data_IF_400435193397
#
_entry.id   IF_400435193397
#
_cell.length_a   1.000
_cell.length_b   1.000
_cell.length_c   1.000
_cell.angle_alpha   90.00
_cell.angle_beta   90.00
_cell.angle_gamma   90.00
#
_symmetry.space_group_name_H-M   'P 1'
#
loop_
_entity.id
_entity.type
_entity.pdbx_description
1 polymer ?
#
# COMPACT_ATOMS: atom_id res chain seq x y z
N UNK A 1 -26.51 -25.40 8.50
CA UNK A 1 -25.83 -25.62 7.54
C UNK A 1 -25.12 -23.89 7.25
N UNK A 2 -24.41 -23.38 7.99
CA UNK A 2 -23.45 -22.12 7.77
C UNK A 2 -23.18 -22.24 6.25
N UNK A 3 -23.95 -20.92 5.30
CA UNK A 3 -24.20 -20.73 3.84
C UNK A 3 -22.72 -20.21 3.86
N UNK A 4 -21.83 -20.69 2.14
CA UNK A 4 -20.65 -20.39 2.38
C UNK A 4 -20.56 -19.06 1.32
N UNK A 5 -20.13 -18.32 1.27
CA UNK A 5 -20.42 -17.24 0.09
C UNK A 5 -19.94 -17.19 -0.83
N UNK A 6 -20.64 -17.12 -1.96
CA UNK A 6 -21.09 -17.91 -3.40
C UNK A 6 -18.81 -17.66 -3.88
N UNK A 7 -18.34 -18.23 -4.56
CA UNK A 7 -17.04 -18.36 -4.98
C UNK A 7 -17.51 -17.49 -6.25
N UNK A 8 -18.13 -16.75 -6.74
CA UNK A 8 -18.04 -15.39 -7.80
C UNK A 8 -17.46 -14.31 -6.66
N UNK A 9 -17.27 -14.65 -5.74
CA UNK A 9 -16.45 -13.30 -4.56
C UNK A 9 -15.35 -13.77 -4.14
N UNK A 10 -14.73 -13.10 -5.49
CA UNK A 10 -12.70 -13.59 -4.71
C UNK A 10 -12.27 -12.57 -3.93
N UNK A 11 -12.49 -12.46 -2.79
CA UNK A 11 -11.49 -11.86 -2.25
C UNK A 11 -10.67 -11.87 -1.33
N UNK A 12 -9.45 -10.89 -2.17
CA UNK A 12 -8.39 -11.18 -1.71
C UNK A 12 -7.27 -9.93 -1.13
N UNK A 13 -6.85 -10.55 -0.22
CA UNK A 13 -6.44 -11.23 0.82
C UNK A 13 -7.80 -11.78 1.47
N UNK A 14 -8.44 -13.19 1.44
CA UNK A 14 -9.38 -13.48 1.97
C UNK A 14 -9.60 -13.16 3.97
N UNK A 15 -10.81 -12.52 3.91
CA UNK A 15 -10.90 -12.02 5.57
C UNK A 15 -11.06 -13.47 6.35
N UNK A 16 -11.06 -12.85 7.70
CA UNK A 16 -10.06 -14.19 8.66
C UNK A 16 -11.83 -14.49 8.89
N UNK A 17 -13.10 -13.94 8.68
CA UNK A 17 -14.47 -14.84 9.16
C UNK A 17 -15.37 -14.00 8.15
N UNK A 18 -16.53 -14.55 7.38
CA UNK A 18 -17.48 -14.00 6.52
C UNK A 18 -18.69 -14.88 6.98
N UNK A 19 -19.77 -14.30 7.70
CA UNK A 19 -20.75 -14.96 8.21
C UNK A 19 -21.87 -14.43 7.59
N UNK A 20 -22.73 -15.70 6.42
CA UNK A 20 -24.40 -15.10 5.69
C UNK A 20 -25.05 -14.87 6.58
N UNK A 21 -26.02 -13.77 6.75
CA UNK A 21 -27.08 -13.34 7.74
C UNK A 21 -27.87 -13.73 7.31
N UNK A 22 -29.51 -14.00 7.67
CA UNK A 22 -30.96 -13.95 7.08
C UNK A 22 -31.68 -13.00 5.97
N UNK A 23 -30.29 -11.55 6.13
CA UNK A 23 -31.21 -10.60 6.10
C UNK A 23 -31.21 -10.45 4.43
N UNK A 24 -32.34 -9.46 3.69
CA UNK A 24 -32.23 -9.50 2.04
C UNK A 24 -30.37 -8.79 1.82
N UNK A 25 -29.58 -9.13 0.86
CA UNK A 25 -28.51 -8.15 0.40
C UNK A 25 -28.59 -7.21 -0.77
N UNK A 26 -27.62 -6.45 -1.09
CA UNK A 26 -27.74 -5.23 -1.94
C UNK A 26 -27.27 -5.68 -2.80
N UNK A 27 -27.35 -4.86 -3.76
CA UNK A 27 -27.00 -4.48 -5.68
C UNK A 27 -25.93 -3.32 -5.23
N UNK A 28 -24.77 -3.25 -6.00
CA UNK A 28 -23.74 -2.66 -5.51
C UNK A 28 -24.49 -1.21 -6.49
N UNK A 29 -25.15 -0.89 -7.23
CA UNK A 29 -25.54 -0.03 -7.94
C UNK A 29 -26.60 0.72 -6.93
N UNK A 30 -27.04 0.21 -5.53
CA UNK A 30 -28.21 0.86 -4.33
C UNK A 30 -26.90 1.47 -3.48
N UNK A 31 -25.79 1.30 -3.27
CA UNK A 31 -24.55 2.15 -2.59
C UNK A 31 -24.34 2.86 -3.06
N UNK A 32 -24.40 4.69 -2.49
CA UNK A 32 -24.79 5.56 -3.94
C UNK A 32 -23.90 6.98 -3.05
N UNK A 33 -23.41 6.67 -1.49
CA UNK A 33 -22.97 7.56 -0.33
C UNK A 33 -22.42 7.33 0.53
N UNK A 34 -21.28 8.03 0.86
CA UNK A 34 -20.78 8.15 2.18
C UNK A 34 -20.86 8.64 3.37
N UNK A 35 -21.89 7.90 4.46
CA UNK A 35 -21.65 8.50 5.85
C UNK A 35 -20.74 8.35 6.93
N UNK A 36 -19.68 9.29 7.09
CA UNK A 36 -18.99 9.19 8.50
C UNK A 36 -19.21 9.68 9.55
N UNK A 37 -18.78 9.49 10.29
CA UNK A 37 -19.15 10.52 11.87
C UNK A 37 -18.03 10.91 11.89
N UNK A 38 -16.64 10.93 11.46
CA UNK A 38 -15.24 11.87 11.09
C UNK A 38 -14.66 12.45 10.06
N UNK A 39 -14.98 13.93 9.79
CA UNK A 39 -15.02 14.59 9.10
C UNK A 39 -13.40 14.93 8.66
N UNK A 40 -12.34 13.98 8.88
CA UNK A 40 -11.46 14.37 8.62
C UNK A 40 -11.48 13.66 7.13
N UNK A 41 -11.09 14.77 6.35
CA UNK A 41 -10.80 14.15 5.06
C UNK A 41 -9.97 12.85 4.58
N UNK A 42 -10.27 11.71 4.35
CA UNK A 42 -9.65 10.30 3.54
C UNK A 42 -9.59 10.56 2.34
N UNK A 43 -8.62 10.83 2.04
CA UNK A 43 -8.43 10.63 0.13
C UNK A 43 -8.80 9.75 -0.27
N UNK A 44 -8.92 8.57 -0.03
CA UNK A 44 -9.02 7.41 -0.66
C UNK A 44 -10.73 7.59 -0.50
N UNK A 45 -11.42 8.19 0.47
CA UNK A 45 -12.91 8.30 0.26
C UNK A 45 -13.51 9.12 -1.15
N UNK A 46 -12.66 10.33 -1.37
CA UNK A 46 -12.29 10.61 -2.93
C UNK A 46 -12.76 9.60 -3.81
N UNK A 47 -11.74 8.71 -3.87
CA UNK A 47 -11.48 7.42 -5.05
C UNK A 47 -12.47 6.72 -4.97
N UNK A 48 -12.93 6.24 -3.85
CA UNK A 48 -14.31 5.47 -3.64
C UNK A 48 -15.31 5.90 -3.96
N UNK A 49 -15.62 7.38 -3.63
CA UNK A 49 -16.96 8.15 -4.04
C UNK A 49 -17.30 8.33 -5.64
N UNK A 50 -15.68 8.79 -6.00
CA UNK A 50 -15.91 8.76 -7.95
C UNK A 50 -16.30 7.43 -8.88
N UNK A 51 -15.92 5.95 -7.59
CA UNK A 51 -16.31 4.53 -8.22
C UNK A 51 -17.48 4.64 -7.95
N UNK A 52 -18.37 5.21 -7.05
CA UNK A 52 -19.62 4.61 -6.56
C UNK A 52 -20.84 5.23 -7.96
N UNK A 53 -21.66 3.95 -8.12
CA UNK A 53 -22.64 4.37 -9.04
C UNK A 53 -23.42 5.70 -8.87
N UNK A 54 -23.79 6.49 -9.99
CA UNK A 54 -25.05 7.09 -9.71
C UNK A 54 -26.36 7.21 -9.40
N UNK A 55 -26.79 6.76 -8.60
CA UNK A 55 -28.31 6.48 -8.24
C UNK A 55 -29.04 7.48 -8.51
N UNK A 56 -29.96 7.87 -8.97
CA UNK A 56 -30.99 8.58 -8.96
C UNK A 56 -31.98 8.58 -8.56
N UNK A 57 -32.11 7.80 -7.20
CA UNK A 57 -33.06 7.99 -6.34
C UNK A 57 -32.99 6.60 -5.26
N UNK A 58 -33.14 7.40 -4.22
CA UNK A 58 -32.99 7.18 -2.77
C UNK A 58 -31.58 5.55 -2.55
N UNK A 59 -30.26 5.95 -3.33
CA UNK A 59 -29.33 5.33 -2.84
C UNK A 59 -28.86 4.72 -1.51
N UNK A 60 -28.41 3.58 -0.86
CA UNK A 60 -28.21 3.12 0.61
C UNK A 60 -27.08 3.95 0.85
N UNK A 61 -26.88 3.96 2.17
CA UNK A 61 -25.47 4.54 2.64
C UNK A 61 -24.68 3.28 2.65
N UNK A 62 -22.92 3.89 2.83
CA UNK A 62 -21.94 3.46 3.35
C UNK A 62 -21.32 4.20 4.38
N UNK A 63 -21.84 3.34 5.63
CA UNK A 63 -21.19 4.26 7.19
C UNK A 63 -20.40 3.73 7.46
N UNK A 64 -19.31 4.52 7.73
CA UNK A 64 -17.71 4.30 8.65
C UNK A 64 -17.78 4.86 9.87
N UNK A 65 -17.65 3.89 10.58
CA UNK A 65 -17.62 4.37 12.04
C UNK A 65 -16.50 3.92 12.85
N UNK A 66 -16.03 4.94 13.80
CA UNK A 66 -14.87 4.52 14.46
C UNK A 66 -15.21 4.59 15.75
N UNK A 67 -14.89 2.84 16.43
CA UNK A 67 -15.14 2.26 17.42
C UNK A 67 -14.25 1.93 18.11
N UNK A 68 -14.25 1.80 19.44
CA UNK A 68 -13.71 0.35 20.02
C UNK A 68 -14.45 -0.75 20.38
N UNK A 69 -15.49 -1.23 20.55
CA UNK A 69 -16.88 -1.94 20.89
C UNK A 69 -16.74 -2.94 19.36
N UNK A 70 -16.73 -3.99 19.69
CA UNK A 70 -16.72 -5.45 19.11
C UNK A 70 -15.98 -4.73 17.50
N UNK A 71 -15.08 -4.37 17.60
CA UNK A 71 -14.22 -4.85 16.53
C UNK A 71 -12.64 -4.89 16.87
N UNK A 72 -12.21 -6.15 15.73
CA UNK A 72 -10.64 -6.57 16.02
C UNK A 72 -9.60 -5.68 17.38
N UNK A 73 -8.80 -6.22 17.59
CA UNK A 73 -7.96 -5.08 18.36
C UNK A 73 -6.25 -4.71 17.30
N UNK A 74 -6.43 -5.60 16.35
CA UNK A 74 -5.86 -4.84 15.37
C UNK A 74 -5.87 -3.45 14.96
N UNK A 75 -5.25 -2.99 14.63
CA UNK A 75 -5.14 -1.13 14.49
C UNK A 75 -5.53 -0.88 12.58
N UNK A 76 -5.18 -1.95 11.96
CA UNK A 76 -5.43 -2.73 10.50
C UNK A 76 -6.69 -3.18 10.83
N UNK A 77 -7.73 -3.66 11.47
CA UNK A 77 -8.54 -4.57 11.99
C UNK A 77 -10.19 -4.12 11.69
N UNK A 78 -11.40 -4.25 10.99
CA UNK A 78 -12.20 -3.84 10.55
C UNK A 78 -13.41 -4.92 10.82
N UNK A 79 -15.06 -4.36 11.15
CA UNK A 79 -15.98 -5.32 10.90
C UNK A 79 -16.99 -4.74 9.91
N UNK A 80 -17.46 -5.34 9.11
CA UNK A 80 -18.43 -5.03 7.78
C UNK A 80 -19.74 -5.85 8.15
N UNK A 81 -20.29 -5.03 8.07
CA UNK A 81 -21.95 -5.44 8.40
C UNK A 81 -22.45 -4.99 6.79
N UNK A 82 -23.39 -5.99 6.00
CA UNK A 82 -24.07 -5.63 4.67
C UNK A 82 -25.56 -6.14 4.83
N UNK A 83 -26.39 -5.24 4.35
CA UNK A 83 -27.67 -6.07 4.76
C UNK A 83 -28.24 -4.70 3.42
N UNK A 84 -29.81 -4.81 3.48
CA UNK A 84 -30.93 -3.87 2.36
C UNK A 84 -30.39 -2.09 2.65
N UNK A 85 -30.42 -2.49 3.79
CA UNK A 85 -30.61 -0.88 4.26
C UNK A 85 -28.41 0.05 3.68
N UNK A 86 -27.91 -1.32 3.51
CA UNK A 86 -26.67 -0.43 3.11
C UNK A 86 -25.66 -1.13 4.12
N UNK A 87 -24.61 -0.73 3.77
CA UNK A 87 -22.94 -1.20 4.34
C UNK A 87 -22.76 -0.27 5.64
N UNK A 88 -21.65 -1.47 6.69
CA UNK A 88 -21.65 -0.35 8.05
C UNK A 88 -20.17 -1.21 7.85
N UNK A 89 -19.02 -0.20 8.19
CA UNK A 89 -18.01 -0.55 8.42
C UNK A 89 -17.27 -0.06 9.06
N UNK A 90 -16.91 -0.26 10.69
CA UNK A 90 -16.54 -0.32 11.80
C UNK A 90 -15.23 -0.89 12.23
N UNK A 91 -14.08 0.24 12.70
CA UNK A 91 -12.92 0.11 13.35
C UNK A 91 -12.58 0.64 13.75
N UNK A 92 -11.16 0.52 14.81
CA UNK A 92 -10.27 1.14 15.78
C UNK A 92 -9.88 2.58 15.18
N UNK A 93 -9.50 2.24 13.89
CA UNK A 93 -8.78 3.45 12.97
C UNK A 93 -8.77 3.81 11.63
N UNK A 94 -8.71 4.66 11.18
CA UNK A 94 -8.87 5.09 9.60
C UNK A 94 -8.03 4.18 9.14
N UNK A 95 -7.07 3.33 9.21
CA UNK A 95 -6.44 2.33 8.34
C UNK A 95 -7.09 1.34 8.55
N UNK A 96 -8.23 0.95 9.52
CA UNK A 96 -9.38 -0.35 9.64
C UNK A 96 -10.13 0.12 8.77
N UNK A 97 -10.30 1.44 8.75
CA UNK A 97 -11.36 1.82 7.88
C UNK A 97 -11.02 1.55 6.33
N UNK A 98 -10.24 1.64 5.88
CA UNK A 98 -9.36 2.06 4.79
C UNK A 98 -9.45 0.24 4.20
N UNK A 99 -8.89 -0.83 5.11
CA UNK A 99 -8.99 -2.12 4.41
C UNK A 99 -10.19 -2.55 4.53
N UNK A 100 -11.55 -2.04 5.02
CA UNK A 100 -12.74 -2.37 5.03
C UNK A 100 -12.67 -1.95 3.42
N UNK A 101 -12.86 -0.48 3.15
CA UNK A 101 -13.17 -0.23 2.15
C UNK A 101 -12.70 -1.06 0.77
N UNK A 102 -10.94 -1.22 0.93
CA UNK A 102 -10.49 -2.06 0.06
C UNK A 102 -11.28 -3.23 -0.20
N UNK A 103 -12.11 -4.10 0.90
CA UNK A 103 -12.58 -5.32 0.47
C UNK A 103 -14.26 -5.17 0.26
N UNK A 104 -14.56 -3.68 0.63
CA UNK A 104 -16.40 -3.69 0.18
C UNK A 104 -16.03 -3.34 -1.76
N UNK A 105 -14.50 -2.73 -1.85
CA UNK A 105 -14.74 -2.01 -3.27
C UNK A 105 -14.55 -3.33 -4.57
N UNK A 106 -13.86 -4.89 -3.65
CA UNK A 106 -13.92 -5.88 -4.22
C UNK A 106 -14.86 -6.53 -4.36
N UNK A 107 -15.88 -6.59 -3.38
CA UNK A 107 -17.17 -6.97 -3.72
C UNK A 107 -17.92 -6.44 -4.46
N UNK A 108 -18.16 -4.93 -4.17
CA UNK A 108 -18.68 -4.39 -5.64
C UNK A 108 -18.19 -4.40 -7.11
N UNK A 109 -17.03 -4.86 -7.19
CA UNK A 109 -16.11 -5.08 -8.51
C UNK A 109 -17.17 -6.42 -8.84
N UNK A 110 -17.18 -7.33 -8.08
CA UNK A 110 -17.28 -8.97 -8.21
C UNK A 110 -19.35 -8.64 -8.65
N UNK A 111 -19.80 -8.01 -7.69
CA UNK A 111 -21.36 -8.02 -8.38
C UNK A 111 -21.71 -7.15 -9.47
N UNK A 112 -20.50 -6.22 -9.36
CA UNK A 112 -20.82 -5.55 -11.19
C UNK A 112 -20.73 -6.37 -12.19
N UNK A 113 -19.45 -7.17 -12.18
CA UNK A 113 -18.92 -7.93 -13.20
C UNK A 113 -20.00 -8.98 -13.54
N UNK A 114 -20.31 -9.81 -12.16
CA UNK A 114 -21.13 -11.24 -12.93
C UNK A 114 -22.18 -10.91 -12.70
N UNK A 115 -23.11 -9.10 -12.37
CA UNK A 115 -24.42 -9.32 -11.98
C UNK A 115 -24.90 -10.05 -11.29
N UNK A 116 -24.38 -9.88 -9.56
CA UNK A 116 -24.56 -10.74 -8.82
C UNK A 116 -25.21 -9.69 -7.26
N UNK A 117 -26.19 -9.83 -6.67
CA UNK A 117 -26.09 -9.32 -4.86
C UNK A 117 -25.55 -9.73 -4.38
N UNK A 118 -25.03 -9.04 -3.70
CA UNK A 118 -23.98 -8.52 -2.82
C UNK A 118 -25.11 -9.30 -1.73
N UNK A 119 -24.45 -10.29 -0.92
CA UNK A 119 -25.42 -11.16 -0.01
C UNK A 119 -25.11 -10.03 1.47
N UNK A 120 -26.33 -10.40 2.30
CA UNK A 120 -26.41 -10.02 3.77
C UNK A 120 -25.38 -10.87 4.51
N UNK A 121 -24.49 -10.13 4.91
CA UNK A 121 -22.87 -10.78 6.20
C UNK A 121 -22.24 -10.17 6.46
N UNK A 122 -21.94 -10.95 7.73
CA UNK A 122 -21.04 -10.07 8.74
C UNK A 122 -19.68 -10.06 8.02
N UNK A 123 -19.00 -9.29 7.73
CA UNK A 123 -17.38 -9.69 7.89
C UNK A 123 -16.23 -9.09 8.74
N UNK A 124 -15.65 -10.04 9.23
CA UNK A 124 -14.59 -9.73 10.09
C UNK A 124 -13.38 -9.65 9.82
N UNK A 125 -12.34 -9.02 9.40
CA UNK A 125 -10.76 -9.04 8.93
C UNK A 125 -9.78 -8.33 10.40
N UNK A 126 -8.97 -8.67 10.21
CA UNK A 126 -7.02 -8.09 10.70
C UNK A 126 -6.18 -9.35 10.12
N UNK A 127 -4.87 -8.32 10.01
CA UNK A 127 -3.64 -9.12 9.62
C UNK A 127 -3.37 -9.95 10.84
N UNK A 128 -2.86 -11.39 10.01
CA UNK A 128 -2.09 -12.40 10.65
C UNK A 128 -0.75 -11.55 10.72
N UNK A 129 0.20 -11.36 9.95
CA UNK A 129 1.28 -10.54 9.70
C UNK A 129 1.10 -9.16 9.60
N UNK A 130 1.88 -8.33 10.54
CA UNK A 130 2.09 -7.25 10.73
C UNK A 130 2.25 -6.02 9.79
N UNK A 131 3.48 -6.63 9.00
CA UNK A 131 4.59 -6.08 7.56
C UNK A 131 4.55 -7.07 6.60
N UNK A 132 3.21 -6.32 5.90
CA UNK A 132 4.00 -7.40 4.49
C UNK A 132 4.63 -6.29 3.52
N UNK A 133 5.57 -6.63 2.85
CA UNK A 133 6.64 -6.05 1.92
C UNK A 133 6.39 -6.42 0.36
N UNK A 134 6.02 -6.07 -0.53
CA UNK A 134 6.73 -6.21 -1.49
C UNK A 134 8.28 -5.48 -2.11
N UNK A 135 9.31 -6.22 -2.50
CA UNK A 135 10.16 -5.48 -2.96
C UNK A 135 10.21 -5.36 -4.33
N UNK A 136 10.67 -4.23 -4.43
CA UNK A 136 10.62 -3.29 -6.15
C UNK A 136 12.15 -3.70 -6.35
N UNK A 137 12.74 -3.92 -7.02
CA UNK A 137 13.96 -3.90 -7.37
C UNK A 137 14.27 -3.63 -9.17
N UNK A 138 14.70 -1.99 -8.78
CA UNK A 138 14.29 -1.12 -10.21
C UNK A 138 16.26 -0.89 -10.23
N UNK A 139 16.77 -2.04 -10.28
CA UNK A 139 18.02 -1.52 -10.43
C UNK A 139 19.05 -1.82 -11.68
N UNK A 140 17.83 -2.57 -12.30
CA UNK A 140 18.26 -2.90 -13.62
C UNK A 140 17.39 -1.84 -14.86
N UNK A 141 16.18 -1.77 -14.33
CA UNK A 141 15.69 -0.84 -14.90
C UNK A 141 14.75 -0.06 -14.36
N UNK A 142 14.22 0.73 -14.66
CA UNK A 142 13.26 2.30 -14.27
C UNK A 142 12.08 2.51 -15.27
N UNK A 143 10.96 2.25 -14.69
CA UNK A 143 9.34 2.39 -15.55
C UNK A 143 9.49 4.11 -15.10
N UNK A 144 8.30 4.43 -15.86
CA UNK A 144 7.74 5.88 -15.77
C UNK A 144 7.43 6.11 -14.57
N UNK A 145 7.20 6.71 -13.52
CA UNK A 145 6.49 7.53 -12.46
C UNK A 145 4.87 7.24 -12.46
N UNK A 146 4.03 7.09 -13.22
CA UNK A 146 2.60 6.38 -13.31
C UNK A 146 2.63 5.40 -12.69
N UNK A 147 3.68 4.49 -13.76
CA UNK A 147 3.29 3.11 -13.24
C UNK A 147 3.44 2.63 -11.97
N UNK A 148 4.34 3.37 -11.06
CA UNK A 148 4.46 3.13 -9.99
C UNK A 148 3.45 3.50 -8.78
N UNK A 149 2.69 4.72 -9.18
CA UNK A 149 1.36 5.33 -8.81
C UNK A 149 0.72 4.09 -8.77
N UNK A 150 0.15 3.75 -10.08
CA UNK A 150 -0.79 2.36 -10.74
C UNK A 150 -0.63 1.04 -9.47
N UNK A 151 0.86 0.70 -9.35
CA UNK A 151 1.61 -0.45 -8.28
C UNK A 151 0.81 0.02 -7.14
N UNK A 152 1.39 0.93 -6.79
CA UNK A 152 0.70 1.59 -4.75
C UNK A 152 -0.74 1.66 -4.91
N UNK A 153 -1.84 1.45 -5.73
CA UNK A 153 -2.84 1.48 -5.66
C UNK A 153 -3.35 -0.39 -5.76
N UNK A 154 -2.62 -1.06 -6.51
CA UNK A 154 -2.94 -2.29 -6.64
C UNK A 154 -2.21 -3.20 -5.07
N UNK A 155 -1.36 -2.50 -4.75
CA UNK A 155 -1.02 -2.83 -3.26
C UNK A 155 -1.43 -2.82 -2.37
N UNK A 156 -2.13 -1.35 -2.17
CA UNK A 156 -3.05 -1.15 -1.24
C UNK A 156 -4.55 -1.73 -1.48
N UNK A 157 -4.91 -2.15 -2.88
CA UNK A 157 -6.36 -3.01 -2.76
C UNK A 157 -5.71 -4.55 -1.84
N UNK A 158 -4.85 -4.94 -1.99
CA UNK A 158 -4.42 -6.17 -1.43
C UNK A 158 -3.68 -6.42 -0.36
N UNK A 159 -4.10 -4.88 0.52
CA UNK A 159 -3.93 -4.48 1.75
C UNK A 159 -2.02 -4.86 2.27
N UNK A 160 -1.32 -4.81 1.14
CA UNK A 160 0.07 -4.52 1.34
C UNK A 160 0.53 -3.50 2.11
N UNK A 161 1.46 -3.11 2.80
CA UNK A 161 1.81 -2.26 3.83
C UNK A 161 2.90 -1.35 3.88
N UNK A 162 3.86 -2.17 2.80
CA UNK A 162 5.07 -1.80 3.05
C UNK A 162 5.72 -2.01 1.86
N UNK A 163 6.61 -1.27 0.79
CA UNK A 163 7.45 -1.74 -0.20
C UNK A 163 9.02 -1.60 0.40
N UNK A 164 9.53 -2.47 0.04
CA UNK A 164 11.36 -2.45 0.26
C UNK A 164 11.61 -2.23 -1.19
N UNK A 165 12.64 -0.44 -1.72
CA UNK A 165 12.74 -0.03 -2.54
C UNK A 165 14.49 -0.04 -2.89
N UNK A 166 14.46 -1.06 -3.51
CA UNK A 166 16.54 -1.30 -4.13
C UNK A 166 16.38 -0.61 -5.60
N UNK A 167 17.17 0.71 -5.35
CA UNK A 167 17.26 1.81 -6.34
C UNK A 167 18.57 1.58 -7.19
N UNK A 168 19.59 1.43 -6.01
CA UNK A 168 20.82 1.44 -6.82
C UNK A 168 21.04 2.94 -7.37
N UNK A 169 21.62 2.95 -8.72
CA UNK A 169 21.80 4.34 -9.26
C UNK A 169 20.72 4.97 -9.56
N UNK A 170 19.51 4.61 -9.38
CA UNK A 170 18.32 5.07 -9.82
C UNK A 170 17.90 6.06 -9.17
N UNK A 171 18.56 6.58 -7.93
CA UNK A 171 17.83 7.96 -6.82
C UNK A 171 19.05 8.62 -7.23
N UNK A 172 19.17 10.20 -7.14
CA UNK A 172 19.62 11.25 -7.37
C UNK A 172 19.84 11.59 -6.18
N UNK A 173 21.45 11.10 -6.28
CA UNK A 173 21.95 11.80 -4.75
C UNK A 173 23.10 12.92 -4.57
N UNK A 174 22.33 13.80 -3.71
CA UNK A 174 23.33 15.17 -3.88
C UNK A 174 24.13 15.11 -2.82
N UNK A 175 24.67 14.21 -2.63
CA UNK A 175 25.94 13.92 -2.06
C UNK A 175 27.50 13.28 -3.13
N UNK A 176 26.50 12.66 -3.77
CA UNK A 176 27.15 11.72 -4.24
C UNK A 176 26.52 11.90 -6.25
N UNK A 177 26.42 13.06 -6.88
CA UNK A 177 25.95 13.11 -7.88
C UNK A 177 26.56 12.29 -9.08
N UNK A 178 28.16 11.81 -8.61
CA UNK A 178 28.98 11.14 -9.79
C UNK A 178 28.07 9.41 -9.85
N UNK A 179 27.37 9.04 -8.88
CA UNK A 179 26.76 7.66 -9.02
C UNK A 179 25.63 7.56 -9.89
N UNK A 180 24.99 8.69 -9.78
CA UNK A 180 23.17 8.75 -10.25
C UNK A 180 23.60 8.31 -11.91
N UNK A 181 22.69 7.00 -12.24
CA UNK A 181 21.72 7.42 -13.77
C UNK A 181 21.51 8.57 -14.13
N UNK A 182 21.56 8.76 -15.94
CA UNK A 182 21.20 9.61 -16.28
C UNK A 182 19.84 9.91 -16.32
N UNK A 183 18.61 8.54 -16.17
CA UNK A 183 17.34 8.70 -15.57
C UNK A 183 16.85 8.53 -14.32
N UNK A 184 17.94 8.80 -13.35
CA UNK A 184 17.33 8.95 -11.73
C UNK A 184 16.09 9.78 -11.33
N UNK A 185 15.46 8.84 -10.57
CA UNK A 185 14.61 9.89 -9.87
C UNK A 185 15.04 10.74 -8.96
N UNK A 186 14.40 11.79 -8.80
CA UNK A 186 14.51 13.20 -7.94
C UNK A 186 14.37 12.84 -6.59
N UNK A 187 15.03 13.76 -5.91
CA UNK A 187 14.06 13.33 -4.01
C UNK A 187 12.94 13.78 -4.54
N UNK A 188 12.27 14.59 -4.90
CA UNK A 188 11.16 15.56 -5.33
C UNK A 188 9.91 14.69 -5.45
N UNK A 189 10.06 13.56 -6.57
CA UNK A 189 9.36 12.75 -7.13
C UNK A 189 9.19 11.42 -6.28
N UNK A 190 10.27 11.21 -5.40
CA UNK A 190 10.32 10.22 -4.41
C UNK A 190 9.39 10.47 -3.69
N UNK A 191 9.68 11.50 -2.82
CA UNK A 191 8.79 12.13 -1.45
C UNK A 191 7.51 12.42 -2.29
N UNK A 192 7.14 12.71 -3.10
CA UNK A 192 5.64 12.46 -3.80
C UNK A 192 5.06 11.50 -3.98
N UNK A 193 5.98 10.33 -4.48
CA UNK A 193 5.36 8.81 -4.30
C UNK A 193 5.60 8.47 -3.14
N UNK A 194 6.03 8.83 -2.09
CA UNK A 194 6.07 8.35 -0.79
C UNK A 194 4.65 8.85 0.27
N UNK A 195 4.54 10.27 -0.33
CA UNK A 195 3.08 10.94 0.12
C UNK A 195 2.18 10.04 -0.24
N UNK A 196 2.09 10.05 -1.34
CA UNK A 196 1.04 9.29 -2.00
C UNK A 196 0.60 7.57 -1.16
N UNK A 197 1.80 6.92 -1.24
CA UNK A 197 2.02 5.78 -0.88
C UNK A 197 1.65 5.55 0.68
N UNK A 198 1.80 6.37 1.19
CA UNK A 198 1.47 6.57 3.15
C UNK A 198 -0.31 7.53 3.55
N UNK A 199 -0.89 7.57 2.02
CA UNK A 199 -2.16 7.81 2.13
C UNK A 199 -3.00 6.69 1.98
N UNK A 200 -2.25 5.62 1.30
CA UNK A 200 -2.71 4.89 1.21
C UNK A 200 -2.09 3.16 2.20
N UNK A 201 -1.54 3.75 3.68
CA UNK A 201 -0.87 2.79 4.72
C UNK A 201 -0.31 2.08 3.96
N UNK A 202 0.96 2.69 3.10
CA UNK A 202 1.97 1.92 2.30
C UNK A 202 2.84 2.62 2.78
N UNK A 203 4.24 1.86 3.53
CA UNK A 203 5.33 2.86 4.11
C UNK A 203 6.07 2.41 2.78
N UNK A 204 7.34 3.00 2.17
CA UNK A 204 8.41 3.21 1.29
C UNK A 204 9.70 3.13 1.99
N UNK A 205 10.69 2.35 1.97
CA UNK A 205 11.77 1.73 3.06
C UNK A 205 12.58 1.83 1.89
N UNK A 206 13.53 2.33 2.07
CA UNK A 206 14.72 2.33 0.83
C UNK A 206 15.41 1.23 1.36
N UNK A 207 16.54 0.27 0.39
CA UNK A 207 17.13 -0.82 0.77
C UNK A 207 18.68 0.26 -0.41
N UNK A 208 19.37 0.39 0.17
CA UNK A 208 20.71 0.98 0.11
C UNK A 208 21.79 -0.23 0.38
N UNK A 209 22.41 -0.61 -0.92
CA UNK A 209 23.47 -1.64 -0.94
C UNK A 209 24.53 -1.21 -0.20
N UNK A 210 24.79 -2.38 0.72
CA UNK A 210 26.03 -2.25 1.49
C UNK A 210 27.06 -3.16 1.63
N UNK A 211 28.25 -3.37 1.81
CA UNK A 211 29.26 -4.29 1.40
C UNK A 211 29.37 -4.95 0.15
N UNK A 212 28.36 -5.74 -0.14
CA UNK A 212 28.30 -6.26 -1.60
C UNK A 212 27.06 -5.86 -2.22
N UNK A 213 27.16 -5.93 -3.79
CA UNK A 213 25.85 -5.63 -4.74
C UNK A 213 26.44 -4.39 -5.05
N UNK A 214 27.62 -3.44 -4.87
CA UNK A 214 28.18 -2.06 -4.61
C UNK A 214 28.63 -1.45 -6.24
N UNK A 215 28.60 -2.44 -7.01
CA UNK A 215 29.00 -2.41 -8.67
C UNK A 215 28.64 -0.94 -9.24
N UNK A 216 27.40 -0.52 -8.62
CA UNK A 216 27.00 0.86 -9.01
C UNK A 216 27.58 2.13 -8.36
N UNK A 217 28.32 2.01 -7.19
CA UNK A 217 28.90 2.68 -6.38
C UNK A 217 30.57 2.79 -6.67
N UNK A 218 30.93 1.10 -7.03
CA UNK A 218 32.71 0.83 -7.39
C UNK A 218 32.73 1.04 -8.72
N UNK A 219 32.15 1.07 -9.82
CA UNK A 219 32.64 1.46 -10.93
C UNK A 219 32.96 2.96 -11.20
N UNK A 220 32.70 3.71 -10.08
CA UNK A 220 33.13 5.03 -10.26
C UNK A 220 34.22 5.67 -8.83
N UNK A 221 34.28 4.76 -7.59
CA UNK A 221 35.09 4.37 -6.70
C UNK A 221 36.18 3.10 -6.26
N UNK A 222 36.90 3.08 -7.60
CA UNK A 222 37.14 1.31 -7.85
C UNK A 222 38.41 1.82 -6.50
N UNK A 223 38.90 2.48 -6.13
CA UNK A 223 39.68 2.76 -5.17
C UNK A 223 39.15 2.33 -3.69
N UNK A 224 38.20 2.26 -3.78
CA UNK A 224 37.16 1.73 -2.30
C UNK A 224 36.47 -0.10 -2.58
N UNK A 225 37.08 -0.92 -3.71
CA UNK A 225 36.96 -2.14 -4.16
C UNK A 225 38.10 -2.96 -2.65
N UNK A 226 37.54 -3.85 -2.29
CA UNK A 226 38.11 -4.76 -1.51
C UNK A 226 39.13 -5.69 -2.30
N UNK A 227 38.24 -6.09 -3.84
CA UNK A 227 39.37 -6.82 -4.71
C UNK A 227 39.80 -6.11 -5.68
N UNK A 228 40.67 -5.40 -5.68
CA UNK A 228 41.07 -4.22 -7.23
C UNK A 228 40.52 -5.17 -8.51
N UNK A 229 40.03 -6.53 -9.01
CA UNK A 229 39.83 -7.26 -9.93
C UNK A 229 38.05 -7.16 -9.69
N UNK A 230 37.50 -6.89 -8.46
CA UNK A 230 36.19 -7.14 -8.46
C UNK A 230 35.38 -5.64 -8.35
N UNK A 231 34.08 -5.38 -8.56
CA UNK A 231 33.75 -4.36 -8.09
C UNK A 231 32.39 -4.87 -7.36
N UNK A 232 32.40 -6.11 -6.80
CA UNK A 232 31.49 -6.65 -6.13
C UNK A 232 31.17 -5.79 -4.66
N UNK A 233 32.48 -5.53 -4.07
CA UNK A 233 32.40 -5.12 -2.67
C UNK A 233 33.30 -4.30 -2.29
N UNK A 234 32.84 -3.57 -1.28
CA UNK A 234 33.73 -2.50 -0.66
C UNK A 234 34.93 -2.89 0.54
N UNK A 235 35.76 -2.47 0.22
CA UNK A 235 36.93 -2.71 1.59
C UNK A 235 36.15 -2.19 2.57
N UNK A 236 35.63 -3.19 3.62
CA UNK A 236 35.32 -2.37 4.79
C UNK A 236 36.34 -2.41 6.27
N UNK A 237 37.79 -1.75 5.76
CA UNK A 237 38.91 -1.59 6.36
C UNK A 237 39.38 0.28 5.82
N UNK A 238 38.63 0.47 4.70
CA UNK A 238 38.88 2.10 4.40
C UNK A 238 37.62 2.57 4.81
N UNK A 239 38.42 3.50 5.94
CA UNK A 239 37.35 4.31 6.33
C UNK A 239 36.16 5.50 5.87
N UNK A 240 37.01 5.39 3.99
CA UNK A 240 36.17 6.45 3.22
C UNK A 240 35.11 5.60 2.68
N UNK A 241 35.13 4.59 2.76
CA UNK A 241 33.92 3.67 2.53
C UNK A 241 32.16 3.78 3.41
N UNK A 242 32.51 3.91 4.92
CA UNK A 242 31.69 4.83 5.57
C UNK A 242 31.38 5.76 5.21
N UNK A 243 32.17 6.96 4.57
CA UNK A 243 31.50 8.55 4.48
C UNK A 243 30.68 8.24 3.72
N UNK A 244 31.31 7.68 2.33
CA UNK A 244 30.43 7.20 0.89
C UNK A 244 28.76 6.75 1.31
N UNK A 245 28.98 5.78 1.80
CA UNK A 245 28.01 4.78 2.34
C UNK A 245 27.09 5.79 2.96
N UNK A 246 27.24 5.97 3.88
CA UNK A 246 26.65 7.21 4.72
C UNK A 246 26.08 8.64 4.34
N UNK A 247 26.52 8.93 2.96
CA UNK A 247 26.10 9.98 2.18
C UNK A 247 24.83 9.22 1.45
N UNK A 248 24.77 8.56 0.99
CA UNK A 248 24.08 7.26 -0.01
C UNK A 248 22.51 6.96 1.10
N UNK A 249 23.13 6.97 2.60
CA UNK A 249 21.68 6.64 3.62
C UNK A 249 20.78 8.30 4.01
N UNK A 250 21.99 9.03 3.57
CA UNK A 250 21.35 10.29 4.41
C UNK A 250 20.55 10.80 2.61
N UNK A 251 21.07 10.75 1.84
CA UNK A 251 19.96 10.61 0.22
C UNK A 251 19.09 9.94 0.39
N UNK A 252 19.32 8.56 0.88
CA UNK A 252 17.74 7.79 0.60
C UNK A 252 17.07 8.57 1.66
N UNK A 253 17.38 8.62 2.91
CA UNK A 253 16.39 8.95 4.12
C UNK A 253 15.80 10.18 4.03
N UNK A 254 16.29 10.96 3.33
CA UNK A 254 15.64 12.40 2.49
C UNK A 254 14.93 12.32 1.63
N UNK A 255 14.62 11.19 0.98
CA UNK A 255 13.74 10.97 -0.33
C UNK A 255 12.72 10.25 0.28
N UNK A 256 12.61 9.45 1.29
CA UNK A 256 11.96 8.55 1.66
C UNK A 256 11.43 8.47 3.07
N UNK A 257 11.06 10.08 4.00
CA UNK A 257 10.93 10.54 4.90
C UNK A 257 10.00 10.02 5.80
N UNK A 258 9.43 9.23 5.33
CA UNK A 258 7.96 7.95 6.18
C UNK A 258 8.42 6.82 6.42
N UNK A 259 9.71 6.05 5.93
CA UNK A 259 10.36 5.33 6.08
C UNK A 259 10.81 5.19 7.59
N UNK A 260 10.32 3.75 8.54
CA UNK A 260 10.91 3.33 9.78
C UNK A 260 12.40 2.85 9.74
N UNK A 261 12.70 2.40 8.35
CA UNK A 261 13.84 1.42 8.40
C UNK A 261 14.36 1.73 6.82
N UNK A 262 16.01 1.57 7.17
CA UNK A 262 16.76 1.78 6.63
C UNK A 262 17.49 0.45 5.63
#
# INVERSE_FOLDING_TARGET
ASRELDKTFQLLPQPQSIELTSGKGINYWELSYILSSDTTSIPILGDMLNKLPRCPRKGKPIRLQLTSQHVPASPEGYMMEINEKGVCISARTMTGIFYGCQTLEQLMEDSRDFNILIPAMLIIDYPAISYRAVHFDVKHHLDRMEYYYQEIDKLARYKINAVIWELEDKLRYTRRPEIDAPNAISKQEMQALCRYAKERNIEITPLVQGLGHAGFILKHHWELRENPDSDWEFCPSDPRTYDLQFDLYRDAIEAMPYSKYL
#
